data_IF_039020020075
#
_entry.id   IF_039020020075
#
_cell.length_a   1.000
_cell.length_b   1.000
_cell.length_c   1.000
_cell.angle_alpha   90.00
_cell.angle_beta   90.00
_cell.angle_gamma   90.00
#
_symmetry.space_group_name_H-M   'P 1'
#
loop_
_entity.id
_entity.type
_entity.pdbx_description
1 polymer ?
#
# COMPACT_ATOMS: atom_id res chain seq x y z
N UNK A 1 -27.38 8.61 -1.06
CA UNK A 1 -27.61 7.84 -0.03
C UNK A 1 -27.52 6.48 -0.18
N UNK A 2 -26.05 5.48 0.33
CA UNK A 2 -25.53 4.29 0.21
C UNK A 2 -26.61 3.52 0.93
N UNK A 3 -27.39 2.89 0.36
CA UNK A 3 -28.31 1.74 1.08
C UNK A 3 -27.07 0.62 1.53
N UNK A 4 -27.19 0.19 2.56
CA UNK A 4 -26.72 -0.63 3.34
C UNK A 4 -27.33 -1.96 3.49
N UNK A 5 -26.94 -3.22 3.37
CA UNK A 5 -27.91 -4.03 3.98
C UNK A 5 -27.19 -5.85 4.35
N UNK A 6 -27.80 -6.50 5.26
CA UNK A 6 -26.88 -7.47 6.11
C UNK A 6 -27.12 -9.01 4.83
N UNK A 7 -26.23 -9.93 5.39
CA UNK A 7 -26.08 -10.81 4.96
C UNK A 7 -27.17 -11.53 4.74
N UNK A 8 -28.59 -11.52 5.35
CA UNK A 8 -29.71 -12.25 5.29
C UNK A 8 -30.47 -12.20 4.33
N UNK A 9 -30.33 -11.13 3.72
CA UNK A 9 -30.93 -10.67 2.25
C UNK A 9 -29.90 -10.20 1.26
N UNK A 10 -29.19 -11.21 1.25
CA UNK A 10 -28.05 -11.04 0.29
C UNK A 10 -28.57 -11.12 -0.70
N UNK A 11 -28.87 -12.34 -1.42
CA UNK A 11 -29.81 -12.82 -2.80
C UNK A 11 -30.85 -12.40 -2.98
N UNK A 12 -31.44 -12.05 -1.78
CA UNK A 12 -32.72 -10.56 -2.47
C UNK A 12 -31.87 -9.26 -3.13
N UNK A 13 -31.14 -8.81 -2.54
CA UNK A 13 -31.03 -7.54 -2.69
C UNK A 13 -29.44 -7.53 -3.69
N UNK A 14 -28.90 -8.26 -4.39
CA UNK A 14 -28.01 -8.67 -5.27
C UNK A 14 -28.63 -8.82 -6.48
N UNK A 15 -29.60 -9.87 -6.73
CA UNK A 15 -29.87 -10.97 -7.64
C UNK A 15 -31.47 -10.86 -7.81
N UNK A 16 -31.85 -10.23 -6.47
CA UNK A 16 -33.64 -9.59 -6.79
C UNK A 16 -34.54 -11.81 -6.84
N UNK A 17 -33.57 -12.25 -5.87
CA UNK A 17 -33.93 -13.45 -5.67
C UNK A 17 -34.96 -13.34 -4.06
N UNK A 18 -35.76 -13.70 -4.49
CA UNK A 18 -37.12 -13.94 -3.10
C UNK A 18 -36.69 -15.13 -2.35
N UNK A 19 -36.48 -15.19 -0.52
CA UNK A 19 -35.90 -15.91 0.21
C UNK A 19 -37.07 -17.66 0.03
N UNK A 20 -38.46 -17.57 -0.71
CA UNK A 20 -38.83 -18.35 -0.50
C UNK A 20 -39.34 -19.34 -1.88
N UNK A 21 -38.29 -18.47 -3.28
CA UNK A 21 -38.86 -19.38 -4.68
C UNK A 21 -37.66 -19.18 -5.41
N UNK A 22 -36.59 -19.94 -4.55
CA UNK A 22 -35.36 -20.11 -5.88
C UNK A 22 -35.86 -21.05 -7.02
N UNK A 23 -36.30 -20.31 -7.95
CA UNK A 23 -36.47 -21.02 -9.12
C UNK A 23 -35.30 -21.49 -9.77
N UNK A 24 -35.00 -22.50 -10.93
CA UNK A 24 -33.84 -22.80 -11.36
C UNK A 24 -33.52 -21.47 -12.68
N UNK A 25 -33.71 -21.07 -12.71
CA UNK A 25 -33.40 -19.57 -13.58
C UNK A 25 -32.53 -18.97 -12.89
N UNK A 26 -33.23 -18.59 -11.30
CA UNK A 26 -32.34 -17.78 -9.81
C UNK A 26 -31.36 -18.31 -9.47
N UNK A 27 -31.22 -19.56 -9.87
CA UNK A 27 -30.38 -20.77 -9.42
C UNK A 27 -29.13 -20.58 -10.50
N UNK A 28 -29.56 -20.97 -11.79
CA UNK A 28 -28.44 -20.45 -12.37
C UNK A 28 -28.14 -18.91 -12.43
N UNK A 29 -28.47 -18.26 -12.72
CA UNK A 29 -28.02 -16.87 -12.62
C UNK A 29 -26.65 -16.31 -11.14
N UNK A 30 -27.16 -17.49 -9.72
CA UNK A 30 -26.65 -17.07 -9.13
C UNK A 30 -25.33 -17.97 -8.95
N UNK A 31 -25.34 -19.05 -9.45
CA UNK A 31 -24.07 -19.95 -10.08
C UNK A 31 -23.32 -18.95 -10.89
N UNK A 32 -23.77 -18.89 -11.90
CA UNK A 32 -22.71 -18.14 -12.39
C UNK A 32 -21.97 -16.48 -12.34
N UNK A 33 -22.77 -15.82 -11.46
CA UNK A 33 -22.05 -15.20 -10.52
C UNK A 33 -21.30 -15.51 -9.02
N UNK A 34 -21.09 -17.16 -8.68
CA UNK A 34 -20.54 -17.42 -8.05
C UNK A 34 -19.04 -17.81 -8.68
N UNK A 35 -19.24 -18.45 -9.57
CA UNK A 35 -18.20 -18.62 -10.84
C UNK A 35 -17.40 -17.55 -11.19
N UNK A 36 -17.91 -16.28 -11.80
CA UNK A 36 -17.48 -14.48 -12.22
C UNK A 36 -16.54 -14.44 -10.24
N UNK A 37 -17.27 -14.37 -9.43
CA UNK A 37 -16.65 -14.29 -8.29
C UNK A 37 -15.32 -14.29 -8.15
N UNK A 38 -15.11 -15.71 -8.18
CA UNK A 38 -14.00 -16.96 -8.19
C UNK A 38 -12.76 -16.09 -9.04
N UNK A 39 -13.36 -16.04 -10.72
CA UNK A 39 -12.58 -15.64 -11.73
C UNK A 39 -11.94 -14.23 -11.21
N UNK A 40 -12.92 -13.18 -10.94
CA UNK A 40 -12.75 -11.90 -10.61
C UNK A 40 -11.51 -11.90 -9.45
N UNK A 41 -11.73 -12.90 -8.44
CA UNK A 41 -10.62 -12.95 -7.02
C UNK A 41 -9.72 -13.15 -7.29
N UNK A 42 -9.28 -14.28 -8.77
CA UNK A 42 -8.18 -14.66 -9.07
C UNK A 42 -7.50 -13.76 -9.71
N UNK A 43 -8.22 -13.36 -10.71
CA UNK A 43 -7.93 -11.88 -11.43
C UNK A 43 -7.45 -10.66 -10.32
N UNK A 44 -7.69 -10.44 -9.36
CA UNK A 44 -7.74 -9.60 -8.31
C UNK A 44 -6.34 -9.94 -7.76
N UNK A 45 -5.76 -10.98 -7.19
CA UNK A 45 -4.82 -11.85 -7.12
C UNK A 45 -3.36 -11.43 -7.69
N UNK A 46 -3.87 -12.18 -9.15
CA UNK A 46 -2.62 -11.81 -10.11
C UNK A 46 -2.38 -10.04 -10.44
N UNK A 47 -3.14 -8.98 -10.44
CA UNK A 47 -2.79 -7.79 -10.00
C UNK A 47 -2.16 -6.93 -9.35
N UNK A 48 -2.31 -7.87 -8.18
CA UNK A 48 -1.73 -8.09 -6.74
C UNK A 48 -0.21 -8.14 -7.05
N UNK A 49 0.33 -9.24 -7.63
CA UNK A 49 1.55 -9.56 -7.72
C UNK A 49 2.01 -9.16 -8.90
N UNK A 50 1.21 -8.53 -9.99
CA UNK A 50 2.12 -7.77 -11.11
C UNK A 50 2.59 -6.15 -10.40
N UNK A 51 1.00 -5.73 -10.32
CA UNK A 51 1.37 -4.11 -9.51
C UNK A 51 2.67 -4.21 -8.42
N UNK A 52 2.87 -5.49 -7.21
CA UNK A 52 3.94 -4.92 -6.44
C UNK A 52 5.66 -5.61 -7.09
N UNK A 53 5.24 -6.23 -8.68
CA UNK A 53 6.65 -6.45 -9.35
C UNK A 53 6.89 -5.01 -9.98
N UNK A 54 6.20 -4.32 -10.51
CA UNK A 54 6.36 -2.89 -10.78
C UNK A 54 6.90 -1.80 -9.87
N UNK A 55 6.03 -1.97 -8.73
CA UNK A 55 6.59 -0.81 -7.77
C UNK A 55 8.14 -1.30 -6.85
N UNK A 56 8.30 -2.70 -6.76
CA UNK A 56 9.57 -3.24 -6.00
C UNK A 56 10.65 -2.51 -7.38
N UNK A 57 10.50 -3.09 -9.06
CA UNK A 57 11.25 -2.30 -9.58
C UNK A 57 11.99 -0.66 -9.95
N UNK A 58 10.97 -0.28 -9.18
CA UNK A 58 11.23 1.47 -9.25
C UNK A 58 11.50 2.19 -7.93
N UNK A 59 11.37 1.02 -6.89
CA UNK A 59 11.86 1.36 -5.38
C UNK A 59 13.64 1.03 -5.89
N UNK A 60 13.49 -0.38 -6.00
CA UNK A 60 14.96 -0.90 -6.25
C UNK A 60 16.08 0.45 -7.03
N UNK A 61 15.03 0.68 -8.19
CA UNK A 61 16.10 1.70 -9.79
C UNK A 61 16.15 2.85 -8.50
N UNK A 62 15.19 3.39 -7.63
CA UNK A 62 15.41 4.77 -6.85
C UNK A 62 16.42 4.43 -6.10
N UNK A 63 16.25 3.79 -4.98
CA UNK A 63 17.62 3.20 -3.68
C UNK A 63 18.89 3.47 -4.95
N UNK A 64 18.87 2.62 -5.82
CA UNK A 64 20.21 2.44 -6.87
C UNK A 64 20.51 3.85 -6.83
N UNK A 65 19.93 4.89 -7.71
CA UNK A 65 20.39 5.79 -8.06
C UNK A 65 20.88 6.50 -7.32
N UNK A 66 19.82 6.80 -5.68
CA UNK A 66 20.24 7.43 -4.65
C UNK A 66 21.93 7.00 -4.00
N UNK A 67 22.13 5.83 -3.66
CA UNK A 67 23.21 5.31 -3.42
C UNK A 67 24.42 5.30 -4.19
N UNK A 68 24.95 5.30 -5.66
CA UNK A 68 25.62 5.32 -6.37
C UNK A 68 25.51 6.73 -7.07
N UNK A 69 24.83 7.66 -6.26
CA UNK A 69 25.00 9.13 -6.60
C UNK A 69 26.17 9.59 -4.95
N UNK A 70 25.33 9.06 -3.90
CA UNK A 70 25.76 9.13 -2.57
C UNK A 70 26.80 8.75 -2.33
N UNK A 71 27.55 7.30 -2.78
CA UNK A 71 28.91 7.10 -2.80
C UNK A 71 29.78 8.05 -3.86
N UNK A 72 29.34 8.03 -5.11
CA UNK A 72 30.09 9.23 -5.84
C UNK A 72 30.73 10.60 -5.32
N UNK A 73 29.27 11.01 -4.61
CA UNK A 73 30.19 12.47 -3.68
C UNK A 73 31.09 12.41 -2.44
N UNK A 74 30.76 10.97 -1.82
CA UNK A 74 31.74 10.68 -0.51
C UNK A 74 33.02 10.04 -1.24
N UNK A 75 33.13 9.29 -2.58
CA UNK A 75 34.31 9.10 -2.84
C UNK A 75 35.31 10.56 -2.94
N UNK A 76 34.70 11.70 -3.98
CA UNK A 76 35.33 12.41 -4.36
C UNK A 76 35.34 13.50 -2.94
N UNK A 77 35.53 13.16 -1.43
CA UNK A 77 35.42 14.24 -0.59
C UNK A 77 36.56 13.58 0.45
N UNK A 78 36.31 12.63 -0.18
CA UNK A 78 37.81 11.59 1.43
C UNK A 78 36.81 11.86 2.66
N UNK A 79 36.32 10.31 2.75
CA UNK A 79 35.24 10.01 3.84
C UNK A 79 35.53 10.43 5.37
N UNK A 80 35.25 11.72 5.62
CA UNK A 80 35.33 12.38 7.04
C UNK A 80 33.44 12.99 7.26
N UNK A 81 33.39 12.27 8.24
CA UNK A 81 31.66 12.67 8.54
C UNK A 81 31.26 14.66 8.22
N UNK A 82 32.36 15.51 7.81
CA UNK A 82 33.03 16.59 8.29
C UNK A 82 32.36 16.63 6.44
N UNK A 83 32.27 16.25 5.53
CA UNK A 83 32.45 16.03 4.39
C UNK A 83 31.03 15.97 4.40
N UNK A 84 29.98 15.25 4.84
CA UNK A 84 28.31 15.25 4.13
C UNK A 84 27.81 16.83 4.12
N UNK A 85 28.24 17.76 5.42
CA UNK A 85 28.47 19.41 5.32
C UNK A 85 29.22 19.73 4.65
N UNK A 86 29.96 19.40 3.95
CA UNK A 86 30.87 20.27 2.66
C UNK A 86 30.22 19.50 1.32
N UNK A 87 29.31 18.86 1.24
CA UNK A 87 28.37 18.36 -0.37
C UNK A 87 28.30 19.23 -0.83
N UNK A 88 28.44 19.66 -2.37
CA UNK A 88 28.17 20.80 -2.67
C UNK A 88 26.61 21.21 -2.64
N UNK A 89 26.09 22.09 -2.86
CA UNK A 89 24.49 22.55 -2.84
C UNK A 89 23.73 21.69 -3.61
N UNK A 90 24.48 21.52 -4.98
CA UNK A 90 24.15 20.79 -6.23
C UNK A 90 23.96 19.04 -5.81
N UNK A 91 24.86 18.90 -4.71
CA UNK A 91 24.59 17.14 -4.91
C UNK A 91 23.59 16.97 -3.49
N UNK A 92 23.73 17.81 -2.62
CA UNK A 92 22.10 17.89 -1.50
C UNK A 92 20.84 17.56 -2.01
N UNK A 93 21.09 18.49 -3.50
CA UNK A 93 19.68 19.03 -3.55
C UNK A 93 19.12 17.91 -4.99
N UNK A 94 20.70 17.15 -5.37
CA UNK A 94 20.31 15.84 -6.00
C UNK A 94 19.98 14.96 -5.25
N UNK A 95 20.31 14.30 -4.03
CA UNK A 95 19.96 13.34 -3.20
C UNK A 95 18.38 13.41 -2.60
N UNK A 96 18.33 15.01 -2.43
CA UNK A 96 16.96 15.55 -1.89
C UNK A 96 15.98 14.97 -3.15
N UNK A 97 16.26 15.38 -4.05
CA UNK A 97 14.99 15.10 -4.95
C UNK A 97 15.21 13.41 -5.53
N UNK A 98 15.95 12.29 -4.99
CA UNK A 98 16.00 10.87 -5.39
C UNK A 98 15.43 10.26 -4.36
N UNK A 99 15.96 11.19 -2.97
CA UNK A 99 14.92 10.48 -1.85
C UNK A 99 14.07 10.54 -1.42
N UNK A 100 13.04 11.70 -2.33
CA UNK A 100 11.60 12.10 -2.29
C UNK A 100 10.97 11.15 -3.18
N UNK A 101 11.74 11.35 -4.47
CA UNK A 101 10.82 9.83 -5.52
C UNK A 101 11.11 8.62 -4.62
N UNK A 102 12.11 8.03 -4.11
CA UNK A 102 12.28 6.85 -3.46
C UNK A 102 10.61 6.86 -2.76
N UNK A 103 10.51 7.84 -1.49
CA UNK A 103 9.69 8.40 -0.54
C UNK A 103 8.36 8.16 -1.49
N UNK A 104 7.48 8.83 -2.70
CA UNK A 104 6.67 8.55 -3.53
C UNK A 104 6.45 7.13 -4.11
N UNK A 105 7.29 6.77 -4.69
CA UNK A 105 7.44 5.09 -4.88
C UNK A 105 6.48 4.39 -3.71
N UNK A 106 7.43 4.34 -2.38
CA UNK A 106 7.02 3.82 -1.57
C UNK A 106 5.52 3.90 -0.61
N UNK A 107 5.67 5.56 -0.80
CA UNK A 107 3.94 5.73 -0.15
C UNK A 107 3.06 5.07 -1.37
N UNK A 108 3.42 5.06 -2.67
CA UNK A 108 2.36 4.44 -3.63
C UNK A 108 1.72 3.09 -3.44
N UNK A 109 3.06 2.31 -3.53
CA UNK A 109 3.12 0.90 -2.95
C UNK A 109 2.22 0.54 -1.98
N UNK A 110 2.25 1.15 -0.48
CA UNK A 110 1.22 1.50 0.22
C UNK A 110 -0.01 1.36 -0.01
N UNK A 111 -0.33 2.25 -0.54
CA UNK A 111 -1.72 2.32 -1.17
C UNK A 111 -2.60 1.35 -1.74
N UNK A 112 -1.44 1.17 -3.08
CA UNK A 112 -1.96 -0.29 -3.89
C UNK A 112 -1.88 -1.70 -3.29
N UNK A 113 -1.13 -1.50 -2.09
CA UNK A 113 -1.67 -2.72 -1.29
C UNK A 113 -2.63 -2.62 -0.32
N UNK A 114 -3.19 -1.86 0.24
CA UNK A 114 -4.48 -1.30 0.75
C UNK A 114 -5.30 -1.47 -0.13
N UNK A 115 -5.51 -1.38 -1.40
CA UNK A 115 -6.19 -0.93 -2.06
C UNK A 115 -6.77 -2.29 -2.69
N UNK A 116 -5.74 -2.73 -3.14
CA UNK A 116 -5.93 -4.66 -4.02
C UNK A 116 -6.68 -5.26 -2.81
N UNK A 117 -5.92 -5.10 -1.40
CA UNK A 117 -6.75 -6.45 0.01
C UNK A 117 -7.99 -5.71 -0.05
N UNK A 118 -8.17 -4.64 -0.66
CA UNK A 118 -9.92 -4.02 -0.12
C UNK A 118 -10.79 -5.20 -1.18
N UNK A 119 -10.25 -5.43 -2.12
CA UNK A 119 -11.01 -5.33 -3.19
C UNK A 119 -10.80 -7.06 -3.45
N UNK A 120 -9.89 -7.81 -3.11
CA UNK A 120 -9.49 -9.02 -2.51
C UNK A 120 -10.48 -9.48 -1.32
N UNK A 121 -10.81 -9.16 -0.11
CA UNK A 121 -11.77 -9.43 0.56
C UNK A 121 -13.32 -8.67 0.40
N UNK A 122 -13.52 -7.74 -0.75
CA UNK A 122 -14.78 -7.95 -1.13
C UNK A 122 -15.27 -9.16 -1.70
N UNK A 123 -14.10 -9.39 -2.65
CA UNK A 123 -14.75 -10.63 -3.67
C UNK A 123 -15.09 -11.95 -2.90
N UNK A 124 -13.97 -12.12 -2.11
CA UNK A 124 -13.71 -13.43 -0.42
C UNK A 124 -15.70 -12.99 0.09
N UNK A 125 -15.64 -11.46 -0.08
CA UNK A 125 -16.86 -11.68 1.19
C UNK A 125 -18.25 -12.62 0.19
N UNK A 126 -18.16 -11.91 -1.25
CA UNK A 126 -19.01 -12.68 -2.36
C UNK A 126 -19.31 -13.75 -2.26
N UNK A 127 -17.88 -14.72 -2.80
CA UNK A 127 -17.66 -16.01 -2.66
C UNK A 127 -18.37 -16.13 -0.83
N UNK A 128 -18.34 -16.11 -0.01
CA UNK A 128 -18.44 -16.76 1.47
C UNK A 128 -20.24 -16.72 1.27
N UNK A 129 -20.69 -15.72 0.98
CA UNK A 129 -22.30 -15.03 0.93
C UNK A 129 -22.90 -16.40 0.52
N UNK A 130 -22.32 -16.89 -1.05
CA UNK A 130 -22.74 -17.64 -1.77
C UNK A 130 -22.33 -19.32 -1.71
N UNK A 131 -21.25 -19.54 -1.03
CA UNK A 131 -20.58 -20.71 -0.79
C UNK A 131 -21.50 -21.81 -0.37
N UNK A 132 -22.41 -21.56 0.59
CA UNK A 132 -23.44 -22.43 1.32
C UNK A 132 -24.22 -23.12 0.75
N UNK A 133 -24.60 -22.21 -0.98
CA UNK A 133 -25.97 -22.41 -1.64
C UNK A 133 -25.08 -23.48 -2.99
N UNK A 134 -23.92 -23.49 -2.75
CA UNK A 134 -23.29 -24.13 -4.27
C UNK A 134 -22.05 -25.35 -3.99
N UNK A 135 -21.13 -25.23 -3.26
CA UNK A 135 -19.80 -25.77 -2.93
C UNK A 135 -19.74 -26.55 -0.88
N UNK A 136 -20.94 -25.92 -0.55
CA UNK A 136 -20.77 -25.95 1.35
C UNK A 136 -19.53 -25.14 1.73
N UNK A 137 -18.98 -25.25 3.08
CA UNK A 137 -18.51 -24.80 4.07
C UNK A 137 -16.94 -24.65 3.56
N UNK A 138 -16.71 -24.94 1.98
CA UNK A 138 -15.43 -24.89 1.72
C UNK A 138 -14.51 -23.58 2.23
N UNK A 139 -14.37 -22.64 1.72
CA UNK A 139 -13.79 -21.49 1.84
C UNK A 139 -13.67 -20.82 3.55
N UNK A 140 -15.21 -21.08 4.39
CA UNK A 140 -15.15 -20.88 6.00
C UNK A 140 -14.56 -22.21 6.50
N UNK A 141 -13.90 -23.21 6.22
CA UNK A 141 -13.05 -24.14 6.83
C UNK A 141 -11.29 -24.13 6.43
N UNK A 142 -10.85 -23.73 7.91
CA UNK A 142 -9.52 -23.49 7.65
C UNK A 142 -8.78 -24.69 8.58
N UNK A 143 -7.37 -25.28 8.12
CA UNK A 143 -6.83 -25.98 8.62
C UNK A 143 -5.99 -25.42 10.09
N UNK A 144 -6.75 -26.44 11.05
CA UNK A 144 -6.25 -25.48 12.56
C UNK A 144 -4.75 -26.26 12.64
N UNK A 145 -4.08 -25.50 12.70
CA UNK A 145 -2.69 -25.15 12.83
C UNK A 145 -2.49 -25.32 14.62
N UNK A 146 -1.75 -26.28 15.21
CA UNK A 146 -1.47 -26.16 16.57
C UNK A 146 -0.70 -25.25 17.35
N UNK A 147 -0.02 -24.52 16.66
CA UNK A 147 1.28 -24.18 16.87
C UNK A 147 1.04 -22.34 16.46
N UNK A 148 0.65 -21.77 17.62
CA UNK A 148 0.68 -20.26 17.62
C UNK A 148 1.47 -19.24 18.60
N UNK A 149 2.64 -19.89 18.30
CA UNK A 149 4.02 -19.20 18.65
C UNK A 149 4.72 -18.72 17.93
N UNK A 150 4.52 -17.66 17.62
CA UNK A 150 5.23 -17.07 16.54
C UNK A 150 6.68 -16.46 16.81
N UNK A 151 7.48 -16.54 17.93
CA UNK A 151 8.50 -16.88 18.53
C UNK A 151 9.56 -17.99 18.10
N UNK A 152 8.45 -19.48 17.97
CA UNK A 152 8.77 -20.52 17.33
C UNK A 152 9.25 -20.31 15.69
N UNK A 153 7.83 -19.94 15.13
CA UNK A 153 7.38 -20.18 14.03
C UNK A 153 8.62 -19.58 12.70
N UNK A 154 9.77 -18.47 13.23
CA UNK A 154 10.64 -18.01 12.54
C UNK A 154 11.56 -18.82 12.20
N UNK A 155 11.85 -19.69 13.15
CA UNK A 155 12.89 -20.95 13.37
C UNK A 155 12.73 -22.12 13.03
N UNK A 156 11.36 -22.69 13.09
CA UNK A 156 10.67 -23.74 12.87
C UNK A 156 10.50 -24.13 11.48
N UNK A 157 10.90 -25.40 10.73
CA UNK A 157 10.15 -25.43 9.32
C UNK A 157 8.68 -25.79 9.55
N UNK A 158 8.07 -25.61 10.63
CA UNK A 158 6.58 -26.15 10.33
C UNK A 158 5.75 -24.69 9.63
N UNK A 159 4.74 -25.29 8.59
CA UNK A 159 3.98 -24.13 7.99
C UNK A 159 3.02 -23.65 8.93
N UNK A 160 2.87 -22.49 8.51
CA UNK A 160 2.06 -21.53 9.63
C UNK A 160 1.54 -20.66 8.64
N UNK A 161 0.46 -20.14 9.50
CA UNK A 161 -0.26 -19.25 9.12
C UNK A 161 -0.34 -17.32 8.51
N UNK A 162 1.25 -17.17 7.94
CA UNK A 162 1.28 -15.79 7.19
C UNK A 162 0.55 -15.57 6.63
N UNK A 163 -0.25 -14.13 6.64
CA UNK A 163 -1.12 -13.73 5.64
C UNK A 163 0.14 -12.58 4.93
N UNK A 164 0.40 -13.26 3.77
CA UNK A 164 1.30 -12.56 2.62
C UNK A 164 1.37 -11.19 2.26
N UNK A 165 0.06 -10.49 2.44
CA UNK A 165 -0.75 -9.20 2.17
C UNK A 165 -0.19 -8.21 3.35
N UNK A 166 -0.23 -9.12 4.69
CA UNK A 166 0.26 -8.36 5.66
C UNK A 166 1.31 -8.50 5.81
N UNK A 167 2.26 -9.32 5.23
CA UNK A 167 4.10 -8.69 5.25
C UNK A 167 4.22 -7.84 4.22
N UNK A 168 3.93 -7.45 2.64
CA UNK A 168 4.19 -7.12 2.04
C UNK A 168 3.43 -5.58 2.17
N UNK A 169 2.36 -5.34 3.19
CA UNK A 169 2.53 -4.32 3.12
C UNK A 169 3.37 -3.36 4.67
N UNK A 170 3.26 -4.49 5.74
CA UNK A 170 4.54 -3.90 6.44
C UNK A 170 5.89 -3.91 5.63
N UNK A 171 6.40 -4.70 5.18
CA UNK A 171 7.38 -4.23 4.40
C UNK A 171 7.67 -3.23 3.54
N UNK A 172 6.24 -2.34 2.71
CA UNK A 172 6.61 -1.36 1.91
C UNK A 172 6.05 -0.09 3.00
N UNK A 173 5.66 -0.53 4.68
CA UNK A 173 5.79 0.78 4.93
C UNK A 173 6.68 1.09 5.69
N UNK A 174 8.02 0.04 6.50
CA UNK A 174 9.17 0.05 6.21
C UNK A 174 9.97 0.43 5.43
N UNK A 175 10.06 0.43 4.12
CA UNK A 175 10.62 1.35 2.95
C UNK A 175 10.25 2.77 3.37
N UNK A 176 8.69 2.91 3.18
CA UNK A 176 8.18 4.16 3.00
C UNK A 176 8.99 5.21 4.03
N UNK A 177 9.01 4.25 5.69
CA UNK A 177 9.46 4.98 6.65
C UNK A 177 11.29 5.48 6.57
N UNK A 178 11.95 4.41 5.72
CA UNK A 178 13.17 4.63 5.63
C UNK A 178 13.18 5.83 4.92
N UNK A 179 12.37 5.93 3.31
CA UNK A 179 12.55 6.68 2.38
C UNK A 179 12.50 8.12 3.41
N UNK A 180 11.26 8.21 3.94
CA UNK A 180 11.33 9.55 4.65
C UNK A 180 12.19 10.34 5.22
N UNK A 181 12.91 8.81 6.44
CA UNK A 181 13.68 9.33 7.04
C UNK A 181 15.02 10.03 5.78
N UNK A 182 14.93 9.64 4.88
CA UNK A 182 16.48 9.90 3.89
C UNK A 182 16.28 11.62 3.57
N UNK A 183 15.09 11.65 3.24
CA UNK A 183 14.55 13.16 2.88
C UNK A 183 14.21 14.00 3.64
N UNK A 184 14.13 13.64 4.82
CA UNK A 184 13.61 14.99 6.13
C UNK A 184 15.09 15.01 5.94
N UNK A 185 16.72 14.13 6.27
CA UNK A 185 17.97 14.20 6.25
C UNK A 185 18.42 14.96 5.52
N UNK A 186 18.26 14.72 4.04
CA UNK A 186 18.64 15.61 2.76
C UNK A 186 18.17 17.10 2.69
N UNK A 187 16.85 17.35 3.39
CA UNK A 187 16.06 18.78 3.42
C UNK A 187 16.23 19.50 4.55
N UNK A 188 17.11 18.74 5.90
CA UNK A 188 17.47 19.45 7.04
C UNK A 188 18.94 20.21 6.44
N UNK A 189 19.74 19.44 6.04
CA UNK A 189 20.98 19.51 5.38
C UNK A 189 21.13 20.83 4.50
N UNK A 190 19.91 20.68 3.52
CA UNK A 190 19.51 21.58 2.32
C UNK A 190 19.37 23.29 3.27
N UNK A 191 18.41 23.06 4.45
CA UNK A 191 18.21 24.03 4.71
C UNK A 191 19.58 24.59 5.76
N UNK A 192 20.49 23.67 6.13
CA UNK A 192 21.13 24.11 7.00
C UNK A 192 22.76 25.24 6.15
N UNK A 193 22.64 24.57 4.65
CA UNK A 193 23.73 25.39 3.50
C UNK A 193 22.56 26.44 3.04
N UNK A 194 21.76 26.64 3.36
CA UNK A 194 20.59 27.99 2.90
C UNK A 194 20.85 29.58 4.00
N UNK A 195 20.80 28.86 5.36
CA UNK A 195 21.23 30.06 6.43
C UNK A 195 22.66 30.16 6.56
N UNK A 196 23.66 29.52 5.74
CA UNK A 196 25.09 29.32 5.80
C UNK A 196 25.29 30.41 4.83
N UNK A 197 24.43 30.46 3.52
CA UNK A 197 24.64 30.92 2.28
C UNK A 197 23.77 32.28 2.83
N UNK A 198 23.14 32.44 3.22
CA UNK A 198 22.25 34.18 3.73
C UNK A 198 22.27 35.38 3.39
N UNK A 199 23.64 34.75 4.51
CA UNK A 199 24.45 35.47 5.13
C UNK A 199 25.79 36.24 3.83
N UNK A 200 25.48 35.69 2.45
CA UNK A 200 26.47 36.23 1.61
C UNK A 200 26.04 35.60 -0.08
N UNK A 201 25.10 36.31 -0.16
CA UNK A 201 24.70 36.54 -1.74
C UNK A 201 24.68 35.69 -2.42
N UNK A 202 23.55 34.22 -2.52
CA UNK A 202 23.27 33.77 -3.84
C UNK A 202 21.88 33.32 -3.76
N UNK A 203 21.03 33.61 -3.91
CA UNK A 203 19.67 33.32 -3.44
C UNK A 203 18.72 32.43 -4.05
N UNK A 204 19.11 32.41 -4.96
CA UNK A 204 18.07 31.93 -6.58
C UNK A 204 17.69 30.61 -6.49
N UNK A 205 18.91 29.84 -6.80
CA UNK A 205 18.46 28.39 -6.68
C UNK A 205 17.80 27.19 -5.40
N UNK A 206 18.58 27.95 -4.45
CA UNK A 206 18.63 26.74 -3.44
C UNK A 206 16.93 27.55 -2.67
N UNK A 207 16.80 28.49 -2.61
CA UNK A 207 15.10 28.73 -2.73
C UNK A 207 14.06 27.98 -3.33
N UNK A 208 14.41 27.55 -4.71
CA UNK A 208 13.56 27.13 -4.98
C UNK A 208 13.99 25.58 -4.82
N UNK A 209 15.00 24.72 -4.91
CA UNK A 209 15.22 23.18 -4.48
C UNK A 209 14.33 23.30 -3.00
N UNK A 210 14.24 24.15 -2.13
CA UNK A 210 13.87 23.99 -1.12
C UNK A 210 11.86 23.98 -1.31
N UNK A 211 11.86 25.21 -1.87
CA UNK A 211 10.30 25.15 -2.04
C UNK A 211 10.34 24.01 -3.05
N UNK A 212 10.37 23.17 -3.69
CA UNK A 212 10.21 22.30 -4.87
C UNK A 212 10.23 20.76 -3.69
N UNK A 213 10.63 20.64 -2.59
CA UNK A 213 10.91 19.60 -1.69
C UNK A 213 9.89 20.03 -0.64
N UNK A 214 9.60 20.82 -0.58
CA UNK A 214 8.36 21.46 0.79
C UNK A 214 7.27 21.16 -0.70
N UNK A 215 7.19 21.22 -1.47
CA UNK A 215 6.05 21.32 -2.30
C UNK A 215 6.08 19.63 -2.70
N UNK A 216 6.80 19.00 -2.93
CA UNK A 216 6.72 17.23 -2.86
C UNK A 216 5.76 16.72 -1.73
N UNK A 217 6.86 17.46 -0.32
CA UNK A 217 6.36 16.79 0.90
C UNK A 217 4.94 17.11 1.30
N UNK A 218 4.41 18.09 1.17
CA UNK A 218 2.91 18.79 1.17
C UNK A 218 2.05 17.96 0.20
N UNK A 219 2.34 17.66 -0.85
CA UNK A 219 1.43 16.97 -2.71
C UNK A 219 1.53 15.26 -1.84
N UNK A 220 2.88 15.05 -1.23
CA UNK A 220 2.25 13.34 -0.47
C UNK A 220 2.02 13.65 0.98
N UNK A 221 1.76 14.46 1.98
CA UNK A 221 1.01 14.35 2.75
C UNK A 221 -0.36 15.01 1.72
N UNK A 222 -0.80 15.71 1.19
CA UNK A 222 -2.17 15.96 1.15
C UNK A 222 -2.68 14.62 0.50
N UNK A 223 -2.18 14.12 -0.65
CA UNK A 223 -2.36 12.80 -0.85
C UNK A 223 -2.54 11.58 0.00
N UNK A 224 -2.40 11.32 0.89
CA UNK A 224 -2.05 10.62 1.87
C UNK A 224 -3.40 10.85 3.07
N UNK A 225 -3.32 12.06 2.95
CA UNK A 225 -5.27 12.99 3.44
C UNK A 225 -6.54 12.62 2.94
N UNK A 226 -6.48 12.60 1.65
CA UNK A 226 -7.43 12.46 0.57
C UNK A 226 -7.51 10.82 0.56
N UNK A 227 -6.37 10.09 0.43
CA UNK A 227 -6.63 8.49 0.30
C UNK A 227 -7.35 7.94 1.58
N UNK A 228 -7.10 8.66 2.76
CA UNK A 228 -7.46 8.43 4.03
C UNK A 228 -8.87 8.77 4.23
N UNK A 229 -9.26 9.83 3.88
CA UNK A 229 -11.17 10.36 3.34
C UNK A 229 -12.11 9.14 2.80
N UNK A 230 -11.23 8.73 1.84
CA UNK A 230 -11.63 7.35 1.17
C UNK A 230 -11.98 6.12 2.24
N UNK A 231 -11.17 6.02 3.12
CA UNK A 231 -11.57 4.92 3.96
C UNK A 231 -11.78 5.38 5.51
N UNK A 232 -12.82 6.79 5.74
CA UNK A 232 -13.62 6.95 6.78
C UNK A 232 -15.18 6.41 6.86
N UNK A 233 -15.74 5.88 6.38
CA UNK A 233 -16.76 4.89 6.40
C UNK A 233 -16.97 3.70 6.35
N UNK A 234 -16.03 3.07 6.04
CA UNK A 234 -15.68 1.60 5.90
C UNK A 234 -15.06 0.91 7.89
N UNK A 235 -16.19 -0.32 8.25
CA UNK A 235 -15.96 -1.08 9.04
C UNK A 235 -15.59 -0.25 11.16
N UNK A 236 -16.71 -0.34 11.29
CA UNK A 236 -17.01 -0.18 12.42
C UNK A 236 -18.22 -1.32 13.20
N UNK A 237 -18.21 -2.02 12.68
CA UNK A 237 -18.91 -3.28 13.85
C UNK A 237 -18.36 -4.85 13.39
N UNK A 238 -18.08 -5.27 14.16
CA UNK A 238 -17.10 -6.47 14.12
C UNK A 238 -17.85 -8.14 13.94
N UNK A 239 -18.96 -7.78 13.83
CA UNK A 239 -19.82 -8.87 13.90
C UNK A 239 -21.20 -9.28 12.55
N UNK A 240 -21.52 -8.69 11.92
CA UNK A 240 -21.86 -8.80 10.47
C UNK A 240 -21.79 -8.06 9.55
N UNK A 241 -21.78 -8.87 8.53
CA UNK A 241 -21.04 -8.02 7.42
C UNK A 241 -21.79 -6.93 6.78
N UNK A 242 -21.53 -5.65 6.35
CA UNK A 242 -22.68 -4.86 5.80
C UNK A 242 -22.39 -4.44 4.41
N UNK A 243 -23.44 -4.91 3.83
CA UNK A 243 -23.03 -5.05 2.35
C UNK A 243 -23.43 -2.98 1.61
N UNK A 244 -22.98 -2.77 0.88
CA UNK A 244 -23.37 -1.13 0.56
C UNK A 244 -23.32 -1.14 -0.82
N UNK A 245 -24.35 -1.05 -1.63
CA UNK A 245 -24.84 -0.92 -3.38
C UNK A 245 -23.88 0.42 -3.99
N UNK A 246 -23.26 0.52 -5.16
CA UNK A 246 -22.96 1.30 -5.78
C UNK A 246 -23.88 2.22 -6.20
N UNK A 247 -23.81 3.94 -6.15
CA UNK A 247 -24.44 4.09 -7.29
C UNK A 247 -23.89 4.55 -9.15
#
# INVERSE_FOLDING_TARGET
>A
MSNSFEDDNYFEKVFDIPKRNIDASSQNKAKTAFELAHDVRKFEIELFWKRGTYFWAFILASFTAYFVTFDKFLAYNKFEIKTLLEFSSSAKIVLLILSCMTFIFCLAWVFINKGSKFWQKNWEAHIDAMEDMFSGKLYKTILNTKNKDFSKSVFNKSAYDYSVTKITTVTSIILMILSAMLSIFHFVLSILDFWKYTFLHKLEFEVFALLLGFLILFLTGFAALELKNCDGNSIKNKNRKKWRQRN
#
